data_IF_975190343364
#
_entry.id   IF_975190343364
#
_cell.length_a   1.000
_cell.length_b   1.000
_cell.length_c   1.000
_cell.angle_alpha   90.00
_cell.angle_beta   90.00
_cell.angle_gamma   90.00
#
_symmetry.space_group_name_H-M   'P 1'
#
loop_
_entity.id
_entity.type
_entity.pdbx_description
1 polymer ?
#
# COMPACT_ATOMS: atom_id res chain seq x y z
N UNK A 1 1.95 5.63 23.41
CA UNK A 1 2.10 4.48 22.23
C UNK A 1 1.01 5.21 21.53
N UNK A 2 -0.24 5.39 22.24
CA UNK A 2 -1.35 5.43 21.31
C UNK A 2 -1.48 6.33 20.48
N UNK A 3 -0.89 7.79 20.85
CA UNK A 3 -1.04 8.87 20.05
C UNK A 3 0.44 9.28 19.17
N UNK A 4 1.12 7.96 18.57
CA UNK A 4 2.39 8.09 18.04
C UNK A 4 1.97 8.79 16.43
N UNK A 5 0.96 8.18 15.59
CA UNK A 5 0.48 8.51 14.56
C UNK A 5 0.43 10.10 14.54
N UNK A 6 -0.56 10.85 15.89
CA UNK A 6 -1.20 12.01 15.87
C UNK A 6 0.84 12.91 16.08
N UNK A 7 1.31 12.72 16.88
CA UNK A 7 2.84 13.23 16.94
C UNK A 7 3.42 13.22 15.78
N UNK A 8 3.39 11.80 15.14
CA UNK A 8 3.83 11.80 13.40
C UNK A 8 3.49 13.26 12.69
N UNK A 9 1.91 13.20 12.42
CA UNK A 9 1.55 14.23 11.55
C UNK A 9 1.71 15.18 12.00
N UNK A 10 1.67 15.67 13.11
CA UNK A 10 1.98 17.05 13.65
C UNK A 10 3.36 17.42 13.68
N UNK A 11 4.40 16.54 13.92
CA UNK A 11 5.85 16.97 13.66
C UNK A 11 6.34 17.09 12.23
N UNK A 12 5.74 16.11 11.32
CA UNK A 12 6.47 15.96 10.10
C UNK A 12 5.19 16.91 9.18
N UNK A 13 4.26 16.93 9.16
CA UNK A 13 2.92 17.31 8.24
C UNK A 13 3.04 16.48 7.09
N UNK A 14 3.13 14.58 7.84
CA UNK A 14 2.93 14.23 6.48
C UNK A 14 1.60 12.74 6.99
N UNK A 15 1.74 11.74 6.37
CA UNK A 15 0.72 10.59 6.57
C UNK A 15 1.28 9.71 7.55
N UNK A 16 1.14 8.92 8.16
CA UNK A 16 1.35 7.63 8.93
C UNK A 16 1.29 6.84 7.56
N UNK A 17 2.37 6.22 6.99
CA UNK A 17 2.18 4.92 6.12
C UNK A 17 2.70 3.67 6.77
N UNK A 18 1.84 2.69 6.08
CA UNK A 18 1.65 1.58 6.03
C UNK A 18 1.91 0.75 5.05
N UNK A 19 3.21 0.17 5.17
CA UNK A 19 3.46 -0.50 3.86
C UNK A 19 2.44 -2.20 4.23
N UNK A 20 2.13 -2.93 3.07
CA UNK A 20 1.35 -4.42 3.16
C UNK A 20 1.41 -4.81 1.82
N UNK A 21 1.98 -5.91 2.07
CA UNK A 21 2.10 -6.73 1.03
C UNK A 21 1.38 -8.28 1.30
N UNK A 22 1.34 -9.29 0.42
CA UNK A 22 1.70 -10.61 0.57
C UNK A 22 2.35 -11.51 -0.28
N UNK A 23 3.28 -12.26 0.33
CA UNK A 23 4.21 -13.66 -0.23
C UNK A 23 4.07 -15.10 0.46
N UNK A 24 4.89 -15.55 -0.49
CA UNK A 24 4.21 -17.05 -0.57
C UNK A 24 5.77 -17.88 0.35
N UNK A 25 5.40 -18.84 0.45
CA UNK A 25 6.93 -18.99 1.25
C UNK A 25 8.49 -19.24 0.87
N UNK A 26 8.05 -18.85 -0.38
CA UNK A 26 9.64 -18.96 -1.17
C UNK A 26 9.80 -17.27 -1.88
N UNK A 27 9.11 -16.28 -0.82
CA UNK A 27 9.21 -14.71 -1.03
C UNK A 27 8.74 -14.42 -2.32
N UNK A 28 7.66 -14.56 -3.03
CA UNK A 28 6.90 -14.23 -4.15
C UNK A 28 5.43 -13.41 -3.63
N UNK A 29 5.68 -11.79 -3.94
CA UNK A 29 4.08 -11.40 -4.31
C UNK A 29 2.86 -12.21 -5.47
N UNK A 30 3.59 -12.59 -6.50
CA UNK A 30 2.77 -13.65 -7.69
C UNK A 30 3.67 -14.40 -8.07
N UNK A 31 3.09 -15.37 -8.34
CA UNK A 31 3.74 -16.82 -9.14
C UNK A 31 3.83 -16.42 -10.84
N UNK A 32 3.11 -15.53 -11.00
CA UNK A 32 3.14 -15.55 -12.66
C UNK A 32 4.91 -14.93 -12.99
N UNK A 33 5.00 -15.47 -14.05
CA UNK A 33 6.56 -14.52 -14.60
C UNK A 33 5.61 -13.14 -15.30
N UNK A 34 6.52 -12.34 -15.22
CA UNK A 34 6.20 -11.20 -15.49
C UNK A 34 5.62 -11.07 -17.16
N UNK A 35 5.89 -12.16 -18.24
CA UNK A 35 5.60 -12.23 -19.23
C UNK A 35 3.72 -12.25 -19.31
N UNK A 36 3.52 -13.11 -18.22
CA UNK A 36 1.69 -13.34 -17.73
C UNK A 36 0.86 -12.45 -17.14
N UNK A 37 1.59 -11.07 -16.31
CA UNK A 37 1.48 -10.50 -15.46
C UNK A 37 1.10 -8.99 -16.66
N UNK A 38 -0.11 -9.15 -18.08
CA UNK A 38 -0.69 -8.67 -18.84
C UNK A 38 -1.97 -7.72 -17.83
N UNK A 39 -2.06 -6.33 -18.60
CA UNK A 39 -3.66 -5.75 -18.50
C UNK A 39 -4.44 -6.71 -18.16
N UNK A 40 -5.14 -6.62 -17.24
CA UNK A 40 -6.75 -7.39 -16.67
C UNK A 40 -6.46 -8.72 -16.37
N UNK A 41 -5.17 -9.33 -16.63
CA UNK A 41 -4.98 -10.71 -16.21
C UNK A 41 -5.49 -11.16 -14.76
N UNK A 42 -6.20 -10.44 -13.84
CA UNK A 42 -6.46 -10.27 -12.38
C UNK A 42 -5.80 -10.14 -11.72
N UNK A 43 -5.69 -10.02 -9.71
CA UNK A 43 -5.23 -10.58 -8.77
C UNK A 43 -4.19 -11.79 -8.68
N UNK A 44 -3.24 -12.34 -8.16
CA UNK A 44 -2.72 -13.76 -8.08
C UNK A 44 -3.09 -13.84 -6.33
N UNK A 45 -3.85 -15.41 -6.08
CA UNK A 45 -4.12 -15.12 -4.73
C UNK A 45 -2.69 -15.96 -4.12
N UNK A 46 -2.19 -14.64 -3.00
CA UNK A 46 -0.92 -15.66 -2.64
C UNK A 46 -1.88 -16.20 -0.98
N UNK A 47 -2.69 -15.35 -0.44
CA UNK A 47 -2.91 -15.89 0.82
C UNK A 47 -4.51 -16.28 0.25
N UNK A 48 -5.15 -17.14 1.56
CA UNK A 48 -6.27 -17.96 1.46
C UNK A 48 -7.48 -16.66 2.18
N UNK A 49 -9.29 -17.21 1.92
CA UNK A 49 -9.79 -16.55 2.17
C UNK A 49 -9.57 -15.91 3.48
N UNK A 50 -9.82 -16.82 4.29
CA UNK A 50 -9.79 -16.56 6.03
C UNK A 50 -9.00 -15.10 6.41
N UNK A 51 -7.73 -14.51 5.24
CA UNK A 51 -6.84 -13.52 5.54
C UNK A 51 -7.71 -12.58 5.29
N UNK A 52 -8.95 -12.35 4.61
CA UNK A 52 -9.58 -11.21 4.14
C UNK A 52 -10.43 -10.44 4.75
N UNK A 53 -11.01 -11.10 6.22
CA UNK A 53 -11.64 -9.69 7.28
C UNK A 53 -10.23 -8.78 7.58
N UNK A 54 -9.25 -9.62 8.55
CA UNK A 54 -7.79 -8.70 8.96
C UNK A 54 -7.32 -7.84 7.60
N UNK A 55 -7.27 -8.41 6.35
CA UNK A 55 -6.81 -7.66 5.68
C UNK A 55 -7.66 -5.99 5.50
N UNK A 56 -8.94 -5.98 5.47
CA UNK A 56 -10.15 -5.29 5.25
C UNK A 56 -10.16 -4.62 6.02
N UNK A 57 -9.77 -5.05 7.63
CA UNK A 57 -9.39 -4.45 8.82
C UNK A 57 -8.56 -3.70 8.58
N UNK A 58 -7.66 -3.84 8.30
CA UNK A 58 -6.11 -3.19 7.82
C UNK A 58 -6.20 -1.72 7.20
N UNK A 59 -7.27 -2.44 6.15
CA UNK A 59 -8.02 -1.26 5.01
C UNK A 59 -8.59 0.39 6.17
N UNK A 60 -9.70 -0.56 6.59
CA UNK A 60 -10.51 0.30 7.18
C UNK A 60 -10.16 1.22 8.65
N UNK A 61 -9.08 0.95 8.73
CA UNK A 61 -7.77 1.78 9.92
C UNK A 61 -7.03 3.18 9.25
N UNK A 62 -6.71 2.83 7.96
CA UNK A 62 -6.26 4.09 7.20
C UNK A 62 -7.47 4.66 6.48
N UNK A 63 -6.90 6.03 6.14
CA UNK A 63 -7.66 7.29 5.27
C UNK A 63 -7.52 6.93 3.74
N UNK A 64 -6.25 6.44 3.25
CA UNK A 64 -5.94 5.99 1.70
C UNK A 64 -5.27 4.90 1.98
N UNK A 65 -5.41 4.34 0.36
CA UNK A 65 -5.25 2.99 -0.10
C UNK A 65 -4.15 3.80 -0.96
N UNK A 66 -3.21 3.14 -1.22
CA UNK A 66 -2.06 3.88 -2.11
C UNK A 66 -1.86 2.72 -3.15
N UNK A 67 -2.09 2.47 -4.60
CA UNK A 67 -1.45 1.72 -5.73
C UNK A 67 -0.52 2.43 -6.85
N UNK A 68 0.02 1.25 -7.59
CA UNK A 68 0.63 1.60 -8.81
C UNK A 68 -0.07 1.75 -9.68
N UNK A 69 0.29 2.29 -10.75
CA UNK A 69 -0.08 2.25 -12.08
C UNK A 69 -0.71 0.96 -12.47
N UNK A 70 0.98 0.06 -12.71
CA UNK A 70 1.46 -1.38 -13.48
C UNK A 70 -0.06 -1.97 -12.79
N UNK A 71 0.21 -2.07 -10.74
CA UNK A 71 -1.10 -3.11 -10.28
C UNK A 71 -2.45 -2.57 -10.60
N UNK A 72 -2.80 -1.73 -10.78
CA UNK A 72 -3.69 -1.02 -11.78
C UNK A 72 -4.24 -1.48 -12.65
N UNK A 73 -3.51 -1.83 -13.61
CA UNK A 73 -3.69 -1.82 -14.78
C UNK A 73 -3.56 -3.52 -14.89
N UNK A 74 -2.81 -4.24 -14.39
CA UNK A 74 -2.64 -5.81 -14.42
C UNK A 74 -3.97 -6.42 -13.06
N UNK A 75 -4.19 -5.91 -12.07
CA UNK A 75 -4.77 -6.31 -11.19
C UNK A 75 -6.58 -6.12 -11.31
N UNK A 76 -6.65 -4.37 -11.86
CA UNK A 76 -7.75 -3.99 -11.64
C UNK A 76 -8.57 -3.93 -9.98
N UNK A 77 -7.81 -4.03 -9.12
CA UNK A 77 -8.49 -3.95 -8.04
C UNK A 77 -9.78 -3.33 -7.50
N UNK A 78 -10.55 -3.68 -6.57
CA UNK A 78 -11.74 -2.94 -5.79
C UNK A 78 -11.00 -2.12 -5.02
N UNK A 79 -9.65 -2.22 -4.20
CA UNK A 79 -9.37 -1.73 -2.72
C UNK A 79 -10.25 -1.26 -1.78
N UNK A 80 -11.51 -1.74 -2.19
CA UNK A 80 -12.53 -1.26 -0.75
C UNK A 80 -12.68 -2.30 0.39
N UNK A 81 -13.50 -1.87 1.17
CA UNK A 81 -13.47 -2.71 2.16
C UNK A 81 -14.83 -3.21 2.29
N UNK A 82 -15.02 -4.93 1.94
CA UNK A 82 -16.54 -5.45 1.66
C UNK A 82 -16.47 -6.81 2.83
N UNK A 83 -15.43 -7.25 3.36
CA UNK A 83 -15.39 -8.09 4.20
C UNK A 83 -15.93 -8.23 6.08
N UNK A 84 -15.96 -6.97 6.21
CA UNK A 84 -16.33 -6.43 7.52
C UNK A 84 -17.34 -4.94 6.89
N UNK A 85 -18.25 -4.93 8.15
CA UNK A 85 -19.27 -3.65 8.24
C UNK A 85 -18.30 -1.99 8.43
N UNK A 86 -17.48 -1.43 7.76
CA UNK A 86 -16.61 -0.45 8.00
C UNK A 86 -16.07 0.38 6.57
N UNK A 87 -15.94 1.71 6.88
CA UNK A 87 -15.53 2.79 5.54
C UNK A 87 -14.49 2.17 4.99
N UNK A 88 -14.59 2.47 3.55
CA UNK A 88 -13.45 2.19 2.51
C UNK A 88 -12.57 3.23 2.36
N UNK A 89 -11.26 3.28 2.51
CA UNK A 89 -10.34 4.26 2.43
C UNK A 89 -10.59 5.07 1.33
N UNK A 90 -10.08 6.46 0.86
CA UNK A 90 -10.00 7.24 -0.61
C UNK A 90 -8.58 6.33 -1.29
N UNK A 91 -9.00 6.23 -2.69
CA UNK A 91 -7.95 5.84 -3.36
C UNK A 91 -7.02 6.44 -3.52
N UNK A 92 -5.38 6.36 -3.56
CA UNK A 92 -4.57 6.75 -4.03
C UNK A 92 -3.93 6.45 -5.13
N UNK A 93 -4.26 6.97 -6.35
CA UNK A 93 -3.34 6.02 -7.50
C UNK A 93 -2.18 6.85 -7.92
N UNK A 94 -0.69 6.09 -8.00
CA UNK A 94 0.12 6.80 -8.57
C UNK A 94 0.63 6.21 -10.15
N UNK A 95 0.27 7.54 -10.43
CA UNK A 95 0.37 7.46 -11.97
C UNK A 95 1.37 8.00 -12.67
N UNK A 96 2.73 8.53 -12.50
CA UNK A 96 4.04 9.88 -12.94
C UNK A 96 3.80 9.57 -14.03
N UNK A 97 3.93 8.78 -14.62
CA UNK A 97 4.19 8.16 -16.77
C UNK A 97 3.30 8.48 -16.83
N UNK A 98 1.83 8.87 -16.64
CA UNK A 98 0.38 8.39 -17.27
C UNK A 98 -0.33 7.04 -17.88
N UNK A 99 -0.26 6.17 -17.63
CA UNK A 99 -0.07 5.18 -17.95
C UNK A 99 -1.70 4.80 -18.03
N UNK A 100 -2.31 5.04 -17.52
CA UNK A 100 -3.81 4.60 -17.19
C UNK A 100 -4.72 5.58 -17.53
N UNK A 101 -5.52 5.08 -18.80
CA UNK A 101 -6.88 5.23 -19.67
C UNK A 101 -7.56 6.17 -18.70
N UNK A 102 -8.22 7.06 -18.43
CA UNK A 102 -9.23 7.85 -18.41
C UNK A 102 -10.53 7.14 -17.67
N UNK A 103 -10.62 6.01 -19.20
CA UNK A 103 -11.90 5.41 -18.60
C UNK A 103 -11.81 3.87 -18.07
N UNK A 104 -10.19 3.70 -17.39
CA UNK A 104 -10.36 2.52 -16.93
C UNK A 104 -10.96 2.44 -15.34
N UNK A 105 -11.54 1.05 -15.02
CA UNK A 105 -12.37 0.71 -14.38
C UNK A 105 -12.34 1.52 -13.10
N UNK A 106 -11.26 1.46 -12.22
CA UNK A 106 -10.93 1.96 -11.23
C UNK A 106 -10.72 3.48 -10.95
N UNK A 107 -10.96 4.74 -11.78
CA UNK A 107 -11.01 6.18 -12.09
C UNK A 107 -12.48 5.93 -12.32
N UNK A 108 -13.31 5.38 -13.15
CA UNK A 108 -14.58 5.38 -13.47
C UNK A 108 -15.09 4.91 -12.04
N UNK A 109 -15.13 4.44 -11.28
CA UNK A 109 -16.24 3.44 -9.59
C UNK A 109 -15.80 4.52 -8.99
N UNK A 110 -14.43 5.53 -9.15
CA UNK A 110 -14.35 6.22 -7.78
C UNK A 110 -14.07 7.75 -7.83
N UNK A 111 -15.47 8.25 -7.45
CA UNK A 111 -15.37 9.78 -7.81
C UNK A 111 -14.11 10.60 -6.75
N UNK A 112 -14.05 9.84 -5.80
CA UNK A 112 -12.96 10.45 -4.74
C UNK A 112 -11.93 10.06 -4.75
N UNK A 113 -11.71 9.45 -5.93
CA UNK A 113 -9.65 9.04 -6.13
C UNK A 113 -8.81 9.98 -6.32
N UNK A 114 -7.64 10.11 -5.27
CA UNK A 114 -6.62 10.98 -5.90
C UNK A 114 -5.86 10.20 -7.40
N UNK A 115 -5.51 10.93 -7.91
CA UNK A 115 -4.78 10.69 -9.16
C UNK A 115 -3.71 11.73 -9.09
N UNK A 116 -2.04 10.91 -8.60
CA UNK A 116 -0.63 11.36 -8.56
C UNK A 116 -0.25 10.83 -9.98
N UNK A 117 0.06 12.43 -10.57
CA UNK A 117 0.37 12.42 -12.20
C UNK A 117 1.45 13.23 -12.43
N UNK A 118 2.18 12.97 -13.03
CA UNK A 118 3.32 14.03 -13.39
C UNK A 118 3.05 14.95 -14.45
N UNK A 119 3.52 16.36 -13.76
CA UNK A 119 3.06 17.56 -13.96
C UNK A 119 2.78 17.80 -15.43
N UNK A 120 3.35 17.29 -16.48
CA UNK A 120 3.09 17.41 -18.13
C UNK A 120 1.83 16.81 -18.71
N UNK A 121 1.42 16.38 -17.87
CA UNK A 121 0.06 15.44 -17.92
C UNK A 121 -1.05 16.77 -17.99
N UNK A 122 -1.13 17.55 -16.70
CA UNK A 122 -1.95 18.16 -16.30
C UNK A 122 -2.98 18.24 -15.09
N UNK A 123 -3.73 18.40 -14.86
CA UNK A 123 -5.18 17.89 -13.89
C UNK A 123 -5.52 17.04 -15.13
N UNK A 124 -6.27 15.71 -14.68
CA UNK A 124 -6.51 14.82 -15.54
C UNK A 124 -8.45 14.65 -14.71
N UNK A 125 -8.31 14.61 -13.42
CA UNK A 125 -9.39 14.20 -12.34
C UNK A 125 -9.44 15.48 -11.53
N UNK A 126 -10.76 15.71 -11.43
CA UNK A 126 -10.95 16.57 -9.94
C UNK A 126 -10.38 16.80 -8.69
N UNK A 127 -9.54 15.49 -8.56
CA UNK A 127 -8.33 15.51 -7.75
C UNK A 127 -7.44 14.91 -8.02
N UNK A 128 -6.76 15.40 -9.09
CA UNK A 128 -5.55 15.50 -9.27
C UNK A 128 -4.27 16.31 -8.28
N UNK A 129 -3.46 14.94 -8.33
CA UNK A 129 -2.03 15.43 -7.49
C UNK A 129 -1.22 15.48 -8.50
N UNK A 130 -0.05 16.52 -8.86
CA UNK A 130 0.82 16.67 -9.94
C UNK A 130 2.24 16.15 -8.93
N UNK A 131 2.95 15.18 -9.37
CA UNK A 131 4.14 15.13 -8.47
C UNK A 131 5.12 14.64 -9.28
N UNK A 132 6.25 14.74 -9.67
CA UNK A 132 7.78 14.63 -10.46
C UNK A 132 8.19 13.74 -9.32
N UNK A 133 8.84 12.13 -10.07
CA UNK A 133 9.30 10.85 -9.11
C UNK A 133 10.55 11.85 -8.68
N UNK A 134 11.29 12.75 -9.13
CA UNK A 134 12.43 13.05 -8.90
C UNK A 134 12.68 14.06 -7.41
N UNK A 135 10.81 14.51 -7.00
CA UNK A 135 11.02 15.40 -5.74
C UNK A 135 10.54 14.42 -4.43
N UNK A 136 10.84 13.19 -4.85
CA UNK A 136 11.01 12.28 -3.98
C UNK A 136 9.42 12.26 -3.36
N UNK A 137 9.37 10.95 -2.48
CA UNK A 137 8.09 10.94 -1.38
C UNK A 137 7.47 11.32 -0.74
N UNK A 138 8.78 12.12 -0.05
CA UNK A 138 8.71 13.21 0.91
C UNK A 138 7.61 14.19 0.19
N UNK A 139 7.81 14.48 -0.43
CA UNK A 139 7.40 15.66 -0.96
C UNK A 139 5.72 15.33 -1.29
N UNK A 140 5.45 14.31 -1.97
CA UNK A 140 4.31 13.54 -2.54
C UNK A 140 3.36 13.70 -0.75
N UNK A 141 3.90 13.03 0.12
CA UNK A 141 3.14 12.75 1.74
C UNK A 141 2.68 13.96 2.09
N UNK A 142 3.55 14.90 2.22
CA UNK A 142 3.24 16.47 2.26
C UNK A 142 2.06 16.77 1.52
N UNK A 143 1.96 16.99 0.38
CA UNK A 143 1.06 17.07 -0.70
C UNK A 143 -0.43 16.23 0.02
N UNK A 144 -0.09 15.07 -0.07
CA UNK A 144 -1.05 14.32 0.30
C UNK A 144 -1.77 14.21 2.12
N UNK A 145 -1.06 15.07 2.42
CA UNK A 145 -1.61 15.77 3.85
C UNK A 145 -2.12 16.94 3.89
N UNK A 146 -1.24 17.64 3.34
CA UNK A 146 -1.91 19.53 3.32
C UNK A 146 -3.21 19.44 2.27
N UNK A 147 -2.72 19.08 1.08
CA UNK A 147 -3.96 18.79 0.09
C UNK A 147 -5.40 18.11 0.23
N UNK A 148 -5.10 16.83 0.67
CA UNK A 148 -6.29 15.75 0.85
C UNK A 148 -6.79 15.53 2.07
N UNK A 149 -6.28 16.35 3.18
CA UNK A 149 -5.83 16.01 4.33
C UNK A 149 -5.83 14.32 4.65
N UNK A 150 -5.41 13.61 4.16
CA UNK A 150 -4.61 12.40 4.58
C UNK A 150 -3.80 12.42 5.45
N UNK A 151 -3.78 11.92 6.81
CA UNK A 151 -3.25 11.62 7.94
C UNK A 151 -3.09 9.96 7.96
N UNK A 152 -3.26 8.94 7.12
CA UNK A 152 -2.44 7.65 7.13
C UNK A 152 -3.05 7.11 6.04
N UNK A 153 -1.65 5.80 5.09
CA UNK A 153 -2.12 5.99 3.78
C UNK A 153 -1.65 4.09 4.52
N UNK A 154 -2.43 3.39 3.50
CA UNK A 154 -2.49 2.01 3.62
C UNK A 154 -1.40 1.97 2.30
N UNK A 155 -0.20 1.28 1.66
CA UNK A 155 0.43 1.10 0.63
C UNK A 155 0.75 -0.71 0.16
N UNK A 156 -0.63 -0.50 -0.57
CA UNK A 156 -1.03 -2.08 -1.14
C UNK A 156 -0.20 -2.73 -2.60
N UNK A 157 0.40 -1.03 -3.43
CA UNK A 157 0.80 -1.58 -4.94
C UNK A 157 1.81 -2.10 -5.42
N UNK A 158 1.74 -3.03 -5.47
CA UNK A 158 2.64 -3.42 -6.36
C UNK A 158 4.52 -3.56 -6.10
N UNK A 159 5.37 -4.73 -6.26
CA UNK A 159 6.42 -4.78 -5.27
C UNK A 159 7.11 -3.36 -5.75
N UNK A 160 6.98 -2.37 -7.15
CA UNK A 160 8.00 -1.16 -7.22
C UNK A 160 7.59 0.39 -6.86
N UNK A 161 6.22 -0.20 -6.12
CA UNK A 161 5.85 0.97 -5.20
C UNK A 161 5.90 0.80 -4.13
N UNK A 162 6.18 -0.39 -3.07
CA UNK A 162 6.95 -0.89 -2.10
C UNK A 162 7.80 -1.17 -1.88
N UNK A 163 9.04 -1.29 -2.97
CA UNK A 163 10.10 -0.88 -2.74
C UNK A 163 10.82 0.50 -3.02
N UNK A 164 9.60 1.34 -3.32
CA UNK A 164 10.30 3.14 -3.46
C UNK A 164 10.26 3.74 -2.14
N UNK A 165 8.90 3.14 -1.56
CA UNK A 165 8.71 3.23 -0.55
C UNK A 165 9.46 2.84 1.05
N UNK A 166 10.29 1.53 1.17
CA UNK A 166 11.77 1.03 1.83
C UNK A 166 12.70 2.21 1.63
N UNK A 167 13.02 2.18 0.10
CA UNK A 167 14.35 2.57 -0.52
C UNK A 167 14.68 4.14 0.43
N UNK A 168 13.50 4.66 0.02
CA UNK A 168 13.27 5.98 0.56
C UNK A 168 13.11 6.31 2.33
N UNK A 169 12.85 5.34 2.77
CA UNK A 169 12.74 5.17 3.90
C UNK A 169 11.34 6.03 4.62
N UNK A 170 10.42 6.01 3.46
CA UNK A 170 8.99 6.89 3.43
C UNK A 170 8.11 5.87 4.29
N UNK A 171 8.39 4.93 5.31
CA UNK A 171 7.37 4.02 5.90
C UNK A 171 7.55 4.15 7.37
N UNK A 172 6.17 3.87 7.97
CA UNK A 172 6.26 3.79 9.43
C UNK A 172 5.98 2.67 10.02
N UNK A 173 5.03 1.65 9.24
CA UNK A 173 4.80 0.46 9.35
C UNK A 173 4.83 -0.10 8.41
N UNK A 174 4.80 -2.20 8.54
CA UNK A 174 4.74 -2.94 7.77
C UNK A 174 4.14 -3.88 8.21
N UNK A 175 2.90 -4.09 7.25
CA UNK A 175 2.35 -5.66 7.80
C UNK A 175 2.46 -6.29 5.99
N UNK A 176 2.88 -7.48 6.16
CA UNK A 176 3.27 -9.14 5.98
C UNK A 176 2.53 -10.02 6.23
N UNK A 177 1.55 -10.32 5.39
CA UNK A 177 1.08 -12.04 5.05
C UNK A 177 2.34 -12.71 4.87
N UNK A 178 2.50 -14.07 5.10
CA UNK A 178 3.29 -15.45 4.37
C UNK A 178 2.20 -16.10 4.69
N UNK A 179 2.34 -16.41 3.46
CA UNK A 179 1.31 -18.29 2.80
C UNK A 179 2.42 -19.27 2.82
N UNK A 180 1.62 -20.75 3.58
CA UNK A 180 2.61 -21.31 3.84
C UNK A 180 3.27 -21.92 2.26
N UNK A 181 2.41 -21.80 1.29
CA UNK A 181 2.42 -22.19 -0.16
C UNK A 181 3.42 -21.65 -1.02
N UNK A 182 4.77 -22.60 -1.80
CA UNK A 182 5.41 -21.79 -2.85
C UNK A 182 4.89 -21.90 -3.67
N UNK A 183 5.75 -20.51 -4.41
CA UNK A 183 5.36 -20.23 -6.07
C UNK A 183 6.04 -21.13 -7.07
N UNK A 184 7.74 -21.08 -6.60
CA UNK A 184 8.75 -21.86 -7.68
C UNK A 184 9.31 -21.14 -8.34
N UNK A 185 8.95 -19.35 -7.80
CA UNK A 185 8.95 -17.73 -8.79
C UNK A 185 7.84 -17.11 -9.34
N UNK A 186 8.14 -16.21 -10.07
CA UNK A 186 7.81 -15.01 -9.68
C UNK A 186 8.14 -14.29 -9.72
N UNK A 187 7.02 -12.82 -9.17
CA UNK A 187 7.48 -11.13 -9.20
C UNK A 187 7.72 -11.81 -7.24
N UNK A 188 9.27 -11.08 -6.90
CA UNK A 188 9.80 -11.15 -5.88
C UNK A 188 9.16 -10.12 -4.70
N UNK A 189 8.95 -10.54 -3.66
CA UNK A 189 8.73 -9.47 -2.85
C UNK A 189 9.42 -8.90 -2.06
N UNK A 190 9.01 -7.73 -1.43
CA UNK A 190 10.29 -6.60 -0.76
C UNK A 190 10.62 -7.23 0.45
N UNK A 191 11.86 -7.04 0.82
CA UNK A 191 12.43 -7.31 2.04
C UNK A 191 12.22 -6.36 2.79
N UNK A 192 12.08 -7.32 4.14
CA UNK A 192 11.44 -6.65 5.18
C UNK A 192 13.00 -5.74 6.05
N UNK A 193 13.15 -4.45 6.14
CA UNK A 193 14.71 -4.18 6.48
C UNK A 193 15.04 -4.44 8.23
N UNK A 194 16.26 -4.79 8.29
CA UNK A 194 16.68 -5.22 9.26
C UNK A 194 16.71 -4.29 10.44
N UNK A 195 16.58 -3.29 10.17
CA UNK A 195 16.16 -2.14 11.00
C UNK A 195 15.14 -1.95 11.67
N UNK A 196 13.71 -2.57 11.11
CA UNK A 196 12.18 -2.65 11.41
C UNK A 196 12.36 -3.83 12.60
N UNK A 197 11.86 -3.16 13.47
CA UNK A 197 11.49 -3.65 15.47
C UNK A 197 10.12 -4.30 15.15
N UNK A 198 10.04 -5.10 15.90
CA UNK A 198 8.21 -5.94 16.43
C UNK A 198 7.58 -4.63 16.86
N UNK A 199 6.15 -4.90 17.24
CA UNK A 199 5.38 -3.92 17.48
C UNK A 199 5.28 -4.13 19.47
N UNK A 200 5.49 -2.77 20.18
CA UNK A 200 5.53 -2.85 21.60
C UNK A 200 4.70 -4.15 22.14
N UNK A 201 5.28 -4.31 23.86
CA UNK A 201 4.39 -5.16 24.11
C UNK A 201 3.16 -4.48 24.70
N UNK A 202 2.13 -5.63 24.45
CA UNK A 202 0.64 -5.63 23.96
C UNK A 202 0.06 -5.08 23.35
N UNK A 203 1.02 -5.04 22.07
CA UNK A 203 0.10 -5.20 20.71
C UNK A 203 0.70 -6.27 19.96
N UNK A 204 -0.13 -7.29 18.90
CA UNK A 204 0.16 -7.98 18.29
C UNK A 204 1.41 -7.90 17.06
N UNK A 205 2.20 -8.28 17.48
CA UNK A 205 3.49 -8.53 16.15
C UNK A 205 3.62 -9.47 15.28
N UNK A 206 2.79 -10.08 15.70
CA UNK A 206 2.34 -11.49 14.39
C UNK A 206 1.41 -12.26 15.02
N UNK A 207 0.57 -13.58 13.87
CA UNK A 207 -0.18 -14.35 14.06
C UNK A 207 -0.43 -14.83 12.90
N UNK A 208 -1.45 -15.78 13.22
CA UNK A 208 -1.93 -16.76 12.05
C UNK A 208 -3.46 -17.00 11.82
N UNK A 209 -3.74 -17.11 10.79
CA UNK A 209 -5.38 -16.90 10.52
C UNK A 209 -5.63 -17.97 9.28
N UNK A 210 -6.49 -19.01 9.73
CA UNK A 210 -6.13 -20.40 9.05
C UNK A 210 -4.98 -20.45 8.52
N UNK A 211 -4.23 -21.01 7.61
CA UNK A 211 -3.02 -21.51 7.05
C UNK A 211 -1.75 -20.51 6.88
N UNK A 212 -2.35 -19.52 7.00
CA UNK A 212 -1.36 -18.21 6.67
C UNK A 212 -1.36 -17.23 7.76
N UNK A 213 0.23 -17.16 8.18
CA UNK A 213 0.95 -16.31 8.67
C UNK A 213 1.18 -14.84 8.88
N UNK A 214 0.78 -13.89 9.73
CA UNK A 214 1.16 -12.27 9.55
C UNK A 214 1.78 -11.57 10.65
N UNK A 215 2.71 -10.75 10.02
CA UNK A 215 3.37 -9.99 10.90
C UNK A 215 3.19 -8.19 10.61
N UNK A 216 3.51 -7.79 12.10
CA UNK A 216 3.33 -6.58 11.73
C UNK A 216 4.74 -5.95 12.54
N UNK A 217 5.58 -4.95 11.40
CA UNK A 217 6.84 -4.49 12.17
C UNK A 217 6.75 -2.74 12.39
N UNK A 218 7.39 -2.54 13.03
CA UNK A 218 7.63 -1.18 12.95
C UNK A 218 9.01 0.02 12.84
N UNK A 219 8.54 0.94 12.64
CA UNK A 219 10.52 1.21 12.03
C UNK A 219 10.91 1.79 12.96
N UNK A 220 12.10 1.01 13.12
CA UNK A 220 12.94 2.00 14.70
C UNK A 220 13.15 3.20 14.79
N UNK A 221 12.80 4.07 13.88
CA UNK A 221 13.13 5.67 14.65
C UNK A 221 11.79 5.77 15.68
N UNK A 222 10.99 4.81 15.67
CA UNK A 222 9.89 4.96 16.49
C UNK A 222 9.74 3.83 17.68
N UNK A 223 10.81 3.47 18.25
CA UNK A 223 11.62 2.66 19.17
C UNK A 223 11.26 3.33 21.03
N UNK A 224 11.52 4.86 20.90
CA UNK A 224 11.79 6.07 21.62
C UNK A 224 10.31 6.13 21.85
N UNK A 225 9.20 6.49 21.23
CA UNK A 225 8.39 7.46 21.48
C UNK A 225 6.92 6.54 22.49
#
# INVERSE_FOLDING_TARGET
WQNRRFFWNAKTKRPWVVLKWAESRDGYMDGRPLQERQPGAGGFPITAETARPLTHTWRALEQGIVVGANTALVDTPELNVRSIEAPSPRIVLLDPDGLINMEHALIQRNDNLIYVVGPTKGSVTKHSCQWEVKEGLDALLERLYAEFNLSSLLVEGGATVLNDFLKQDAWNEIKCWRSPAATGGGLPAPTIPDHSLPLPHGLASSGQLGVDAWTNRLHSRHASD
#
